data_IF_455392075848
#
_entry.id   IF_455392075848
#
_cell.length_a   1.000
_cell.length_b   1.000
_cell.length_c   1.000
_cell.angle_alpha   90.00
_cell.angle_beta   90.00
_cell.angle_gamma   90.00
#
_symmetry.space_group_name_H-M   'P 1'
#
loop_
_entity.id
_entity.type
_entity.pdbx_description
1 polymer ?
#
# COMPACT_ATOMS: atom_id res chain seq x y z
N UNK A 1 4.13 -28.49 3.89
CA UNK A 1 2.80 -29.01 4.96
C UNK A 1 2.33 -27.58 5.39
N UNK A 2 1.38 -26.62 4.91
CA UNK A 2 1.15 -25.64 5.70
C UNK A 2 0.59 -25.47 7.36
N UNK A 3 1.52 -25.19 8.63
CA UNK A 3 0.86 -25.65 9.79
C UNK A 3 -0.36 -24.52 9.80
N UNK A 4 -1.59 -25.33 10.41
CA UNK A 4 -2.88 -24.39 11.11
C UNK A 4 -2.38 -23.19 11.59
N UNK A 5 -2.51 -22.25 11.87
CA UNK A 5 -2.54 -20.97 12.50
C UNK A 5 -3.58 -20.89 14.13
N UNK A 6 -4.60 -22.05 13.99
CA UNK A 6 -5.03 -22.03 14.98
C UNK A 6 -5.69 -23.56 15.18
N UNK A 7 -5.72 -24.03 16.23
CA UNK A 7 -6.24 -25.24 17.05
C UNK A 7 -7.73 -25.29 16.97
N UNK A 8 -8.58 -24.02 17.46
CA UNK A 8 -9.66 -23.69 17.60
C UNK A 8 -10.73 -23.84 16.22
N UNK A 9 -11.74 -24.62 16.37
CA UNK A 9 -12.47 -24.57 15.15
C UNK A 9 -12.73 -23.18 15.09
N UNK A 10 -12.72 -22.44 13.58
CA UNK A 10 -13.40 -21.16 13.40
C UNK A 10 -13.65 -21.21 12.21
N UNK A 11 -15.33 -20.66 11.53
CA UNK A 11 -15.83 -20.62 11.04
C UNK A 11 -16.10 -19.22 9.97
N UNK A 12 -15.09 -19.44 9.19
CA UNK A 12 -14.92 -18.35 7.98
C UNK A 12 -16.21 -17.57 7.95
N UNK A 13 -15.71 -16.22 7.34
CA UNK A 13 -17.09 -15.47 6.83
C UNK A 13 -17.24 -16.50 5.05
N UNK A 14 -18.33 -16.71 4.94
CA UNK A 14 -18.94 -16.47 3.29
C UNK A 14 -19.17 -15.43 2.55
N UNK A 15 -17.74 -14.77 1.98
CA UNK A 15 -18.25 -13.96 1.06
C UNK A 15 -18.86 -13.89 0.00
N UNK A 16 -19.57 -13.26 -0.31
CA UNK A 16 -20.11 -13.39 -1.66
C UNK A 16 -19.76 -12.60 -2.54
N UNK A 17 -18.36 -12.91 -3.06
CA UNK A 17 -18.16 -12.52 -4.22
C UNK A 17 -19.12 -12.78 -5.02
N UNK A 18 -19.29 -12.21 -6.11
CA UNK A 18 -20.64 -11.98 -7.02
C UNK A 18 -20.46 -13.27 -8.14
N UNK A 19 -21.57 -13.24 -8.81
CA UNK A 19 -20.80 -14.71 -9.91
C UNK A 19 -19.51 -14.41 -10.43
N UNK A 20 -18.79 -12.67 -10.41
CA UNK A 20 -17.36 -12.62 -11.09
C UNK A 20 -16.62 -13.25 -9.71
N UNK A 21 -15.83 -13.82 -10.47
CA UNK A 21 -14.84 -14.73 -9.07
C UNK A 21 -13.53 -14.15 -10.41
N UNK A 22 -12.88 -13.62 -11.40
CA UNK A 22 -12.13 -12.91 -11.77
C UNK A 22 -10.68 -12.74 -10.56
N UNK A 23 -9.50 -13.00 -10.67
CA UNK A 23 -8.50 -12.93 -10.20
C UNK A 23 -8.21 -11.15 -9.75
N UNK A 24 -8.80 -10.56 -10.52
CA UNK A 24 -8.87 -8.96 -9.99
C UNK A 24 -9.87 -8.93 -9.12
N UNK A 25 -10.75 -9.37 -9.22
CA UNK A 25 -12.18 -8.94 -8.67
C UNK A 25 -11.91 -9.31 -6.70
N UNK A 26 -11.46 -10.59 -6.71
CA UNK A 26 -10.83 -11.36 -5.44
C UNK A 26 -9.47 -10.72 -4.84
N UNK A 27 -8.84 -9.99 -5.83
CA UNK A 27 -7.58 -9.47 -5.18
C UNK A 27 -8.33 -8.02 -4.68
N UNK A 28 -8.87 -7.47 -5.61
CA UNK A 28 -9.24 -6.15 -5.34
C UNK A 28 -10.49 -6.17 -3.26
N UNK A 29 -11.24 -7.39 -3.09
CA UNK A 29 -12.28 -7.30 -2.54
C UNK A 29 -10.95 -7.71 -1.01
N UNK A 30 -10.23 -8.82 -1.61
CA UNK A 30 -8.90 -8.83 -0.31
C UNK A 30 -8.43 -7.66 0.25
N UNK A 31 -7.75 -6.63 -0.35
CA UNK A 31 -7.60 -5.44 -0.23
C UNK A 31 -8.66 -4.56 0.87
N UNK A 32 -9.82 -4.50 -0.03
CA UNK A 32 -10.60 -3.80 1.01
C UNK A 32 -10.79 -4.77 2.33
N UNK A 33 -11.14 -5.47 2.38
CA UNK A 33 -11.12 -6.48 3.80
C UNK A 33 -10.50 -6.22 4.77
N UNK A 34 -8.65 -6.12 4.39
CA UNK A 34 -8.14 -5.56 5.02
C UNK A 34 -7.81 -4.59 5.29
N UNK A 35 -8.08 -3.24 4.21
CA UNK A 35 -8.25 -2.00 5.10
C UNK A 35 -9.00 -1.87 5.68
N UNK A 36 -10.41 -1.93 5.43
CA UNK A 36 -12.03 -1.87 6.29
C UNK A 36 -11.63 -2.51 7.69
N UNK A 37 -10.98 -3.31 8.06
CA UNK A 37 -10.95 -4.23 9.29
C UNK A 37 -10.50 -3.16 10.78
N UNK A 38 -11.79 -3.30 11.70
CA UNK A 38 -11.41 -2.97 12.94
C UNK A 38 -10.00 -3.03 13.22
N UNK A 39 -9.82 -1.68 13.90
CA UNK A 39 -7.83 -1.93 14.72
C UNK A 39 -7.72 -3.15 15.38
N UNK A 40 -9.02 -3.76 16.20
CA UNK A 40 -8.68 -5.02 17.09
C UNK A 40 -8.68 -5.80 16.01
N UNK A 41 -9.25 -6.29 14.96
CA UNK A 41 -8.93 -7.33 14.16
C UNK A 41 -7.95 -7.26 13.24
N UNK A 42 -7.23 -6.20 12.86
CA UNK A 42 -6.01 -6.17 12.28
C UNK A 42 -5.09 -7.20 12.21
N UNK A 43 -4.48 -7.79 11.19
CA UNK A 43 -2.95 -8.78 11.38
C UNK A 43 -2.22 -7.62 12.06
N UNK A 44 -1.44 -8.30 12.69
CA UNK A 44 -0.17 -7.66 13.26
C UNK A 44 0.79 -6.88 12.01
N UNK A 45 0.84 -8.07 11.03
CA UNK A 45 1.73 -7.79 10.03
C UNK A 45 1.52 -6.95 8.76
N UNK A 46 -0.02 -6.18 8.78
CA UNK A 46 -0.54 -6.00 7.62
C UNK A 46 0.06 -4.28 7.68
N UNK A 47 0.55 -3.86 6.61
CA UNK A 47 1.09 -2.15 6.95
C UNK A 47 -0.05 -1.78 6.41
N UNK A 48 0.12 -0.06 6.81
CA UNK A 48 -0.88 0.52 6.76
C UNK A 48 -1.14 1.19 4.85
N UNK A 49 -2.42 0.48 4.59
CA UNK A 49 -2.88 0.82 3.22
C UNK A 49 -3.37 2.20 2.59
N UNK A 50 -3.97 3.16 3.71
CA UNK A 50 -4.69 3.95 3.47
C UNK A 50 -3.19 5.36 2.59
N UNK A 51 -3.70 6.15 1.82
CA UNK A 51 -3.21 6.83 1.42
C UNK A 51 -2.29 7.92 2.33
N UNK A 52 -0.90 8.58 2.05
CA UNK A 52 -0.21 9.61 2.87
C UNK A 52 -0.89 10.93 2.12
N UNK A 53 -1.00 11.71 3.22
CA UNK A 53 -0.93 12.87 2.59
C UNK A 53 0.07 13.64 1.71
N UNK A 54 -0.27 14.67 1.14
CA UNK A 54 0.86 15.20 0.70
C UNK A 54 1.79 15.90 1.19
N UNK A 55 1.02 16.75 2.73
CA UNK A 55 1.70 17.57 3.67
C UNK A 55 2.92 16.21 4.29
N UNK A 56 2.59 15.25 4.87
CA UNK A 56 3.25 14.14 5.03
C UNK A 56 3.96 13.55 4.76
N UNK A 57 4.13 13.81 3.13
CA UNK A 57 4.95 12.50 2.17
C UNK A 57 6.56 13.66 2.02
N UNK A 58 6.38 14.68 2.62
CA UNK A 58 8.09 15.68 2.63
C UNK A 58 8.63 15.12 4.26
N UNK A 59 7.97 14.73 4.80
CA UNK A 59 8.46 14.46 6.16
C UNK A 59 9.17 12.58 5.51
N UNK A 60 8.49 11.97 4.91
CA UNK A 60 9.52 10.80 4.41
C UNK A 60 10.65 11.26 3.79
N UNK A 61 11.22 12.45 3.36
CA UNK A 61 12.32 12.05 2.67
C UNK A 61 13.78 12.77 3.86
N UNK A 62 13.29 13.46 4.82
CA UNK A 62 13.80 13.92 5.93
C UNK A 62 15.07 12.94 6.71
N UNK A 63 14.17 11.40 6.87
CA UNK A 63 14.86 10.68 7.55
C UNK A 63 16.00 9.84 7.43
N UNK A 64 17.48 9.40 8.09
CA UNK A 64 18.30 8.73 8.02
C UNK A 64 17.55 7.39 7.86
N UNK A 65 16.39 6.89 6.59
CA UNK A 65 15.93 5.72 6.79
C UNK A 65 17.25 4.68 6.22
N UNK A 66 17.39 3.36 7.10
CA UNK A 66 18.30 2.71 6.74
C UNK A 66 17.75 1.57 5.56
N UNK A 67 16.37 2.20 5.19
CA UNK A 67 15.74 1.09 4.06
C UNK A 67 15.72 2.37 2.76
N UNK A 68 15.03 1.61 1.86
CA UNK A 68 14.31 2.30 1.02
C UNK A 68 12.74 3.01 1.05
N UNK A 69 11.97 4.05 0.47
CA UNK A 69 10.99 4.20 0.34
C UNK A 69 10.22 4.31 -0.96
N UNK A 70 9.56 3.53 -1.44
CA UNK A 70 8.71 4.01 -2.74
C UNK A 70 7.41 4.66 -2.29
N UNK A 71 6.89 5.30 -2.95
CA UNK A 71 5.63 6.02 -2.84
C UNK A 71 5.03 6.12 -3.84
N UNK A 72 4.08 5.55 -4.25
CA UNK A 72 2.64 5.24 -5.84
C UNK A 72 2.05 6.43 -5.29
N UNK A 73 2.09 7.35 -6.36
CA UNK A 73 1.08 8.07 -6.95
C UNK A 73 -0.33 7.51 -7.79
N UNK A 74 -1.33 7.79 -7.23
CA UNK A 74 -2.15 6.65 -8.07
C UNK A 74 -3.45 7.86 -7.78
N UNK A 75 -4.58 7.46 -8.53
CA UNK A 75 -6.28 7.98 -8.61
C UNK A 75 -6.84 7.03 -7.00
N UNK A 76 -7.59 7.89 -6.84
CA UNK A 76 -8.64 6.86 -5.55
C UNK A 76 -8.96 5.52 -5.92
N UNK A 77 -9.47 5.44 -7.14
CA UNK A 77 -9.74 4.11 -7.33
C UNK A 77 -9.17 2.89 -7.78
N UNK A 78 -7.55 3.50 -8.08
CA UNK A 78 -6.26 2.83 -8.28
C UNK A 78 -6.17 1.73 -6.86
N UNK A 79 -5.77 -0.02 -7.41
CA UNK A 79 -5.46 -0.46 -6.00
C UNK A 79 -4.06 -0.84 -6.27
N UNK A 80 -3.46 -0.59 -7.28
CA UNK A 80 -1.89 -0.18 -7.55
C UNK A 80 -1.11 -0.28 -6.35
N UNK A 81 -1.22 0.89 -5.51
CA UNK A 81 -0.50 1.41 -4.36
C UNK A 81 -0.25 0.06 -3.49
N UNK A 82 -1.96 -0.07 -3.10
CA UNK A 82 -1.89 -1.12 -1.93
C UNK A 82 -1.60 -2.77 -2.56
N UNK A 83 -1.58 -2.94 -4.01
CA UNK A 83 -1.32 -4.29 -4.30
C UNK A 83 0.45 -4.34 -4.28
N UNK A 84 1.27 -3.12 -4.37
CA UNK A 84 2.79 -3.33 -4.06
C UNK A 84 3.08 -2.97 -2.76
N UNK A 85 2.67 -2.43 -2.22
CA UNK A 85 2.86 -1.83 -0.24
C UNK A 85 2.35 -3.85 0.29
N UNK A 86 1.89 -4.68 -0.45
CA UNK A 86 1.12 -5.92 0.06
C UNK A 86 2.34 -7.21 -0.92
N UNK A 87 2.88 -6.82 -1.78
CA UNK A 87 3.60 -7.67 -2.19
C UNK A 87 5.07 -7.22 -1.61
N UNK A 88 5.16 -5.95 -1.14
CA UNK A 88 6.79 -5.78 -0.78
C UNK A 88 6.79 -5.94 0.69
N UNK A 89 5.44 -6.64 0.95
CA UNK A 89 5.36 -6.81 3.04
C UNK A 89 6.88 -7.66 3.86
N UNK A 90 7.22 -8.43 2.32
CA UNK A 90 8.29 -9.23 3.35
C UNK A 90 9.32 -8.66 3.49
N UNK A 91 9.64 -7.90 2.88
CA UNK A 91 10.81 -6.67 2.49
C UNK A 91 11.28 -5.95 3.60
N UNK A 92 11.82 -6.14 4.60
CA UNK A 92 12.34 -5.47 5.72
C UNK A 92 13.05 -3.67 5.36
N UNK A 93 13.68 -3.70 4.24
CA UNK A 93 14.47 -2.64 3.85
C UNK A 93 14.23 -1.83 2.53
N UNK A 94 12.30 -2.09 2.18
CA UNK A 94 11.58 -1.44 1.74
C UNK A 94 10.59 -1.36 2.39
N UNK A 95 10.61 0.49 1.89
CA UNK A 95 9.09 1.11 2.76
C UNK A 95 8.21 0.97 1.28
N UNK A 96 6.95 1.16 1.50
CA UNK A 96 6.24 1.51 0.35
C UNK A 96 4.73 1.89 1.06
N UNK A 97 4.59 3.04 0.37
CA UNK A 97 3.69 4.00 0.40
C UNK A 97 2.75 4.30 -0.73
N UNK A 98 1.34 4.61 -0.51
CA UNK A 98 0.45 5.10 -1.70
C UNK A 98 0.35 6.75 -1.14
N UNK A 99 -0.19 7.71 -2.44
CA UNK A 99 -0.44 9.10 -2.51
C UNK A 99 -1.60 9.24 -3.49
N UNK A 100 -2.42 10.02 -3.05
CA UNK A 100 -3.62 10.45 -4.24
C UNK A 100 -2.92 11.51 -5.02
N UNK A 101 -3.48 11.82 -6.03
CA UNK A 101 -3.17 12.26 -7.26
C UNK A 101 -4.07 13.78 -7.15
N UNK A 102 -4.68 13.91 -5.78
CA UNK A 102 -5.79 15.08 -5.94
C UNK A 102 -4.78 16.43 -5.18
N UNK A 103 -3.60 16.36 -4.78
CA UNK A 103 -2.87 17.56 -5.16
C UNK A 103 -2.19 17.72 -6.22
N UNK A 104 -2.20 18.62 -6.94
CA UNK A 104 -1.50 18.75 -8.45
C UNK A 104 -0.53 19.64 -8.25
N UNK A 105 -0.32 20.43 -7.11
CA UNK A 105 0.70 21.38 -7.16
C UNK A 105 1.94 20.62 -6.29
N UNK A 106 1.65 19.46 -5.28
CA UNK A 106 2.55 19.06 -5.06
C UNK A 106 2.97 18.10 -6.28
N UNK A 107 2.53 16.98 -7.08
CA UNK A 107 2.74 16.36 -8.10
C UNK A 107 3.78 16.96 -8.99
N UNK A 108 3.27 18.19 -9.30
CA UNK A 108 4.60 19.42 -10.40
C UNK A 108 5.80 19.75 -9.20
N UNK A 109 5.78 19.78 -8.59
CA UNK A 109 6.68 20.15 -7.75
C UNK A 109 8.18 18.72 -7.37
N UNK A 110 6.87 17.65 -7.29
CA UNK A 110 7.67 16.46 -7.23
C UNK A 110 8.33 15.84 -8.71
N UNK A 111 7.86 16.61 -10.06
CA UNK A 111 8.23 16.31 -11.33
C UNK A 111 7.28 15.12 -11.98
N UNK A 112 6.28 14.69 -10.78
CA UNK A 112 5.54 13.40 -11.52
C UNK A 112 4.13 13.94 -12.65
N UNK A 113 4.35 13.33 -13.87
CA UNK A 113 3.96 14.09 -15.02
C UNK A 113 2.24 13.65 -15.22
N UNK A 114 2.19 12.23 -14.35
CA UNK A 114 1.09 11.56 -14.74
C UNK A 114 0.68 11.12 -13.31
N UNK A 115 0.09 9.88 -13.55
CA UNK A 115 -0.58 8.63 -12.58
C UNK A 115 -1.41 7.69 -13.53
N UNK A 116 -0.47 6.05 -13.15
CA UNK A 116 -0.24 5.76 -11.64
C UNK A 116 1.43 5.92 -12.26
N UNK A 117 2.53 6.15 -11.15
CA UNK A 117 3.64 6.73 -10.70
C UNK A 117 4.37 6.20 -9.82
N UNK A 118 5.70 6.29 -9.34
CA UNK A 118 6.62 5.97 -8.64
C UNK A 118 7.95 6.95 -8.02
N UNK A 119 7.89 7.11 -6.86
CA UNK A 119 8.83 7.64 -6.41
C UNK A 119 9.63 7.03 -5.43
N UNK A 120 11.20 6.82 -5.68
CA UNK A 120 12.03 6.39 -5.07
C UNK A 120 12.48 7.34 -3.81
N UNK A 121 13.08 7.12 -2.90
CA UNK A 121 13.82 7.75 -1.60
C UNK A 121 14.91 6.56 -1.57
N UNK A 122 16.42 6.96 -1.67
CA UNK A 122 17.17 6.28 -1.23
C UNK A 122 17.43 6.01 0.36
N UNK A 123 18.36 5.30 0.70
CA UNK A 123 19.17 5.27 2.55
C UNK A 123 19.97 6.70 2.26
N UNK A 124 20.44 7.09 1.16
CA UNK A 124 21.32 8.49 0.97
C UNK A 124 20.84 9.34 1.11
N UNK A 125 19.12 9.51 0.95
CA UNK A 125 18.67 10.57 0.70
C UNK A 125 18.34 11.29 -0.77
N UNK A 126 19.44 10.98 -1.92
CA UNK A 126 18.78 10.80 -3.06
C UNK A 126 17.65 10.22 -3.35
N UNK A 127 17.17 10.98 -4.80
CA UNK A 127 15.27 10.56 -4.90
C UNK A 127 14.91 11.07 -6.03
N UNK A 128 13.91 10.31 -6.67
CA UNK A 128 13.10 11.00 -7.81
C UNK A 128 12.22 9.75 -8.23
N UNK A 129 11.64 10.61 -9.35
CA UNK A 129 10.58 9.68 -10.26
C UNK A 129 11.66 8.30 -10.66
N UNK A 130 10.72 7.28 -10.81
CA UNK A 130 11.06 5.73 -11.36
C UNK A 130 10.17 5.07 -12.74
#
# INVERSE_FOLDING_TARGET
YFKAFTKQFTTGENYQAGADREVQTIRQLMIDFLQNHSQEGRPPACPPLHPVLSRDVTSLFDKNSHHYTAIVFESNSSYIGREVILDLLQYENIVVRRALNSDKAFLDKLGVPSVPSCYLIHPNGSHGLI
#
